data_IF_793889691123
#
_entry.id   IF_793889691123
#
_cell.length_a   1.000
_cell.length_b   1.000
_cell.length_c   1.000
_cell.angle_alpha   90.00
_cell.angle_beta   90.00
_cell.angle_gamma   90.00
#
_symmetry.space_group_name_H-M   'P 1'
#
loop_
_entity.id
_entity.type
_entity.pdbx_description
1 polymer ?
#
# COMPACT_ATOMS: atom_id res chain seq x y z
N UNK A 1 -21.94 5.18 -14.61
CA UNK A 1 -20.55 5.23 -13.53
C UNK A 1 -20.61 6.87 -13.58
N UNK A 2 -20.13 7.86 -12.53
CA UNK A 2 -20.78 8.94 -12.42
C UNK A 2 -19.48 9.86 -13.62
N UNK A 3 -20.65 10.69 -14.12
CA UNK A 3 -20.03 11.57 -15.32
C UNK A 3 -18.88 12.41 -14.66
N UNK A 4 -18.71 12.53 -13.48
CA UNK A 4 -17.52 13.10 -13.02
C UNK A 4 -16.65 12.45 -13.07
N UNK A 5 -16.64 11.04 -12.97
CA UNK A 5 -15.26 10.33 -12.80
C UNK A 5 -15.21 9.98 -14.10
N UNK A 6 -15.85 9.92 -15.20
CA UNK A 6 -15.42 10.33 -16.66
C UNK A 6 -14.83 11.69 -17.29
N UNK A 7 -15.22 12.09 -17.11
CA UNK A 7 -14.63 13.71 -17.19
C UNK A 7 -12.98 14.12 -16.91
N UNK A 8 -13.15 13.29 -15.10
CA UNK A 8 -11.91 13.49 -15.12
C UNK A 8 -10.74 12.16 -15.35
N UNK A 9 -10.79 11.15 -15.94
CA UNK A 9 -10.51 10.52 -16.83
C UNK A 9 -9.60 10.93 -17.83
N UNK A 10 -10.87 11.55 -18.67
CA UNK A 10 -10.43 12.30 -20.06
C UNK A 10 -9.62 13.52 -19.61
N UNK A 11 -9.93 14.29 -18.32
CA UNK A 11 -8.78 15.18 -18.94
C UNK A 11 -7.84 15.37 -18.36
N UNK A 12 -7.26 13.90 -17.70
CA UNK A 12 -5.98 13.37 -17.13
C UNK A 12 -5.19 12.41 -18.06
N UNK A 13 -6.05 11.61 -19.31
CA UNK A 13 -5.41 11.55 -20.39
C UNK A 13 -5.25 12.31 -21.16
N UNK A 14 -5.69 13.45 -21.29
CA UNK A 14 -5.49 14.47 -22.36
C UNK A 14 -4.07 14.84 -21.47
N UNK A 15 -3.71 15.63 -20.67
CA UNK A 15 -2.71 15.75 -19.53
C UNK A 15 -1.29 15.10 -19.49
N UNK A 16 -1.68 13.96 -19.58
CA UNK A 16 -0.51 12.74 -19.70
C UNK A 16 -0.14 11.61 -20.44
N UNK A 17 -0.96 12.03 -21.71
CA UNK A 17 -0.93 11.55 -23.06
C UNK A 17 -1.40 10.00 -22.58
N UNK A 18 -2.55 9.73 -22.03
CA UNK A 18 -2.40 8.12 -22.17
C UNK A 18 -3.46 8.00 -23.72
N UNK A 19 -2.77 6.19 -23.54
CA UNK A 19 -3.37 5.81 -24.59
C UNK A 19 -5.16 5.43 -24.42
N UNK A 20 -5.86 4.73 -25.29
CA UNK A 20 -7.03 4.85 -25.43
C UNK A 20 -7.64 3.58 -24.79
N UNK A 21 -6.40 2.27 -24.50
CA UNK A 21 -6.76 1.44 -24.22
C UNK A 21 -6.70 1.66 -22.79
N UNK A 22 -5.71 2.70 -22.08
CA UNK A 22 -5.36 2.58 -20.90
C UNK A 22 -6.16 3.60 -19.91
N UNK A 23 -7.15 4.63 -21.11
CA UNK A 23 -8.08 5.18 -20.74
C UNK A 23 -9.57 4.27 -19.94
N UNK A 24 -9.62 3.47 -21.45
CA UNK A 24 -11.09 2.34 -20.88
C UNK A 24 -10.13 1.72 -20.57
N UNK A 25 -8.87 1.13 -19.74
CA UNK A 25 -8.82 -0.03 -18.48
C UNK A 25 -9.47 0.94 -17.27
N UNK A 26 -8.91 2.08 -17.02
CA UNK A 26 -9.30 3.09 -15.74
C UNK A 26 -10.53 3.20 -16.06
N UNK A 27 -11.50 3.78 -16.93
CA UNK A 27 -13.03 3.35 -16.34
C UNK A 27 -13.64 2.06 -16.17
N UNK A 28 -13.03 0.95 -16.81
CA UNK A 28 -13.19 -0.25 -15.98
C UNK A 28 -12.93 -0.39 -14.23
N UNK A 29 -12.08 -0.37 -14.33
CA UNK A 29 -11.01 0.08 -13.08
C UNK A 29 -11.69 0.46 -11.83
N UNK A 30 -11.82 1.68 -12.42
CA UNK A 30 -12.55 2.54 -11.27
C UNK A 30 -14.00 2.21 -10.92
N UNK A 31 -14.47 1.80 -11.86
CA UNK A 31 -15.75 1.51 -11.48
C UNK A 31 -15.98 0.45 -11.03
N UNK A 32 -15.17 -0.88 -11.40
CA UNK A 32 -15.26 -1.64 -9.96
C UNK A 32 -14.89 -1.14 -8.89
N UNK A 33 -13.26 -0.93 -8.58
CA UNK A 33 -13.55 0.05 -6.55
C UNK A 33 -14.35 0.93 -6.41
N UNK A 34 -15.07 1.50 -7.66
CA UNK A 34 -16.62 2.17 -6.70
C UNK A 34 -17.41 1.37 -6.07
N UNK A 35 -17.69 0.21 -6.87
CA UNK A 35 -18.58 -0.91 -6.34
C UNK A 35 -17.85 -1.91 -5.30
N UNK A 36 -16.76 -1.70 -5.29
CA UNK A 36 -16.19 -2.77 -4.30
C UNK A 36 -15.94 -1.58 -2.69
N UNK A 37 -15.55 -0.45 -2.86
CA UNK A 37 -14.96 0.48 -1.84
C UNK A 37 -16.35 0.80 -1.47
N UNK A 38 -17.47 1.57 -2.06
CA UNK A 38 -18.73 2.22 -1.85
C UNK A 38 -18.42 3.42 -2.81
N UNK A 39 -19.67 4.36 -2.90
CA UNK A 39 -19.97 5.27 -3.63
C UNK A 39 -19.96 6.72 -2.49
N UNK A 40 -19.79 6.77 -1.41
CA UNK A 40 -19.07 6.97 -0.14
C UNK A 40 -17.71 7.61 -0.14
N UNK A 41 -16.97 7.08 -1.10
CA UNK A 41 -15.49 7.04 -1.33
C UNK A 41 -14.90 7.83 -2.12
N UNK A 42 -16.42 7.92 -3.31
CA UNK A 42 -15.87 9.02 -4.86
C UNK A 42 -14.96 9.53 -5.02
N UNK A 43 -15.01 10.69 -4.28
CA UNK A 43 -14.47 12.30 -3.39
C UNK A 43 -12.74 11.17 -3.22
N UNK A 44 -12.63 10.36 -2.48
CA UNK A 44 -11.50 9.77 -2.70
C UNK A 44 -10.67 9.37 -3.75
N UNK A 45 -11.49 9.13 -4.58
CA UNK A 45 -11.05 8.14 -5.64
C UNK A 45 -10.91 8.60 -6.78
N UNK A 46 -11.92 9.88 -6.86
CA UNK A 46 -11.35 11.02 -7.95
C UNK A 46 -9.90 12.06 -8.02
N UNK A 47 -9.64 12.36 -5.91
CA UNK A 47 -8.55 12.89 -6.06
C UNK A 47 -7.22 11.52 -6.42
N UNK A 48 -7.80 10.47 -6.32
CA UNK A 48 -6.26 9.60 -6.49
C UNK A 48 -6.57 9.66 -8.17
N UNK A 49 -7.04 9.68 -8.92
CA UNK A 49 -7.00 9.88 -10.39
C UNK A 49 -6.09 11.46 -10.94
N UNK A 50 -7.08 12.66 -10.06
CA UNK A 50 -6.32 13.70 -10.32
C UNK A 50 -4.34 13.85 -9.66
N UNK A 51 -4.49 13.29 -8.91
CA UNK A 51 -2.95 13.35 -8.21
C UNK A 51 -2.33 12.55 -7.94
N UNK A 52 -2.63 10.98 -8.93
CA UNK A 52 -1.35 9.77 -9.14
C UNK A 52 -1.42 9.64 -10.85
N UNK A 53 -0.37 10.62 -11.53
CA UNK A 53 -0.53 9.73 -12.66
C UNK A 53 -0.03 8.82 -12.93
N UNK A 54 -0.10 7.69 -14.12
CA UNK A 54 0.21 6.54 -14.26
C UNK A 54 0.98 6.62 -15.63
N UNK A 55 2.60 5.87 -15.50
CA UNK A 55 3.64 5.97 -15.83
C UNK A 55 3.90 4.69 -16.02
N UNK A 56 3.68 4.08 -17.50
CA UNK A 56 4.39 2.68 -17.70
C UNK A 56 5.89 2.80 -17.97
N UNK A 57 6.74 2.57 -18.07
CA UNK A 57 8.23 1.92 -17.92
C UNK A 57 8.57 1.75 -19.67
N UNK A 58 9.25 2.11 -20.09
CA UNK A 58 10.03 1.94 -21.31
C UNK A 58 10.82 0.24 -21.16
N UNK A 59 11.48 -0.21 -22.48
CA UNK A 59 11.97 -1.42 -22.33
C UNK A 59 13.65 -1.62 -21.64
N UNK A 60 14.02 -0.39 -21.51
CA UNK A 60 14.86 -0.10 -21.21
C UNK A 60 15.28 0.70 -19.41
N UNK A 61 13.64 0.75 -19.00
CA UNK A 61 13.47 1.23 -17.62
C UNK A 61 13.21 0.75 -16.59
N UNK A 62 13.02 0.46 -15.14
CA UNK A 62 12.66 0.25 -14.95
C UNK A 62 11.85 1.27 -13.46
N UNK A 63 11.10 0.80 -12.07
CA UNK A 63 10.69 1.44 -11.57
C UNK A 63 11.61 2.67 -10.75
N UNK A 64 12.31 1.79 -9.85
CA UNK A 64 13.71 2.53 -9.69
C UNK A 64 14.22 3.30 -9.68
N UNK A 65 14.65 3.29 -11.35
CA UNK A 65 14.94 4.50 -12.21
C UNK A 65 14.24 5.36 -12.52
N UNK A 66 12.80 5.49 -12.96
CA UNK A 66 11.93 6.03 -12.68
C UNK A 66 11.30 7.17 -11.50
N UNK A 67 11.59 6.63 -10.51
CA UNK A 67 11.06 6.75 -9.14
C UNK A 67 12.19 8.03 -8.88
N UNK A 68 13.77 7.62 -9.08
CA UNK A 68 14.35 8.55 -8.90
C UNK A 68 14.18 9.74 -10.06
N UNK A 69 14.20 9.80 -11.54
CA UNK A 69 13.52 10.80 -12.33
C UNK A 69 13.01 11.65 -11.68
N UNK A 70 11.71 11.36 -11.31
CA UNK A 70 10.57 12.35 -10.44
C UNK A 70 11.03 12.29 -8.96
N UNK A 71 12.41 12.08 -8.48
CA UNK A 71 13.41 12.82 -7.04
C UNK A 71 11.82 12.06 -6.12
N UNK A 72 11.80 11.05 -6.57
CA UNK A 72 11.20 10.36 -5.08
C UNK A 72 12.02 9.44 -4.41
N UNK A 73 13.62 9.12 -4.76
CA UNK A 73 14.30 8.14 -4.30
C UNK A 73 15.38 9.45 -3.77
N UNK A 74 16.41 9.32 -3.06
CA UNK A 74 17.30 9.47 -2.98
C UNK A 74 18.69 8.92 -2.55
N UNK A 75 19.80 9.28 -2.18
CA UNK A 75 20.50 7.61 -2.77
C UNK A 75 21.30 7.65 -1.07
N UNK A 76 20.59 9.05 -0.44
CA UNK A 76 21.26 8.86 1.12
C UNK A 76 20.26 8.42 2.21
N UNK A 77 19.23 8.17 1.36
CA UNK A 77 17.76 7.64 2.22
C UNK A 77 17.84 6.20 2.09
N UNK A 78 17.70 5.84 3.54
CA UNK A 78 17.68 4.09 4.19
C UNK A 78 16.12 3.36 4.13
N UNK A 79 15.53 2.72 3.52
CA UNK A 79 14.20 2.17 3.71
C UNK A 79 14.37 1.03 4.52
N UNK A 80 13.44 0.68 5.08
CA UNK A 80 13.71 -0.34 6.47
C UNK A 80 13.19 -1.71 5.66
N UNK A 81 11.99 -1.73 5.34
CA UNK A 81 11.61 -3.40 4.70
C UNK A 81 11.56 -3.48 2.94
N UNK A 82 11.32 -2.46 2.65
CA UNK A 82 11.37 -2.13 0.56
C UNK A 82 12.50 -1.70 0.30
N UNK A 83 13.41 -2.37 -0.52
CA UNK A 83 15.25 -1.86 -0.81
C UNK A 83 14.82 -1.53 -2.53
N UNK A 84 16.31 -1.00 -2.77
CA UNK A 84 16.18 -1.26 -3.87
C UNK A 84 16.42 -1.93 -4.56
N UNK A 85 16.54 -3.21 -4.08
CA UNK A 85 16.86 -4.23 -5.41
C UNK A 85 15.76 -4.56 -5.17
N UNK A 86 14.30 -4.61 -4.25
CA UNK A 86 13.03 -4.44 -4.80
C UNK A 86 12.18 -3.76 -5.61
N UNK A 87 12.71 -2.61 -5.89
CA UNK A 87 12.13 -1.71 -6.53
C UNK A 87 12.92 -1.77 -7.81
N UNK A 88 13.74 -2.34 -8.04
CA UNK A 88 14.42 -2.62 -9.79
C UNK A 88 13.27 -4.05 -10.19
N UNK A 89 13.13 -4.76 -8.89
CA UNK A 89 12.22 -5.81 -9.83
C UNK A 89 10.92 -6.27 -9.93
N UNK A 90 10.89 -4.87 -9.18
CA UNK A 90 8.64 -4.33 -9.08
C UNK A 90 8.16 -4.81 -10.42
N UNK A 91 6.53 -4.62 -10.54
CA UNK A 91 6.60 -4.47 -11.77
C UNK A 91 5.05 -3.32 -11.47
N UNK A 92 4.94 -3.13 -10.42
CA UNK A 92 3.89 -1.90 -9.72
C UNK A 92 4.64 -1.30 -8.80
N UNK A 93 4.53 0.13 -8.63
CA UNK A 93 4.76 1.11 -7.60
C UNK A 93 3.82 2.33 -7.80
N UNK A 94 3.05 2.46 -6.41
CA UNK A 94 2.14 3.77 -6.03
C UNK A 94 3.07 4.32 -5.30
N UNK A 95 3.51 5.65 -5.80
CA UNK A 95 4.84 6.55 -4.70
C UNK A 95 3.81 7.94 -3.85
N UNK A 96 4.17 8.37 -3.34
CA UNK A 96 3.97 9.80 -2.72
C UNK A 96 5.19 10.05 -2.26
N UNK A 97 5.65 10.93 -2.40
CA UNK A 97 7.31 11.70 -1.87
C UNK A 97 6.40 13.16 -1.30
N UNK A 98 6.71 13.54 -0.24
CA UNK A 98 6.49 15.08 0.60
C UNK A 98 7.33 15.87 0.13
N UNK A 99 7.03 17.68 -0.23
CA UNK A 99 7.98 18.17 -0.68
C UNK A 99 8.20 19.31 0.77
N UNK A 100 9.44 18.93 1.19
CA UNK A 100 9.77 19.93 2.61
C UNK A 100 11.07 20.48 2.48
N UNK A 101 10.45 21.36 3.14
CA UNK A 101 11.56 22.83 3.21
C UNK A 101 11.82 23.22 4.75
N UNK A 102 13.13 23.56 4.63
CA UNK A 102 13.30 24.03 6.17
C UNK A 102 13.26 25.61 6.02
N UNK A 103 13.16 26.30 6.35
CA UNK A 103 12.44 27.65 6.66
C UNK A 103 12.38 28.29 8.33
N UNK A 104 13.02 29.29 8.60
CA UNK A 104 12.67 30.29 9.83
C UNK A 104 13.22 28.85 11.04
N UNK A 105 13.86 28.30 10.73
CA UNK A 105 14.46 27.02 11.73
C UNK A 105 13.22 25.91 12.01
N UNK A 106 12.04 26.02 11.39
CA UNK A 106 11.41 24.91 11.19
C UNK A 106 11.09 24.34 10.36
N UNK A 107 10.84 22.62 10.05
CA UNK A 107 10.42 21.88 8.91
C UNK A 107 9.14 22.16 8.63
N UNK A 108 8.53 22.41 7.13
CA UNK A 108 7.87 23.08 6.67
C UNK A 108 7.46 22.20 5.86
N UNK A 109 6.17 21.44 6.01
CA UNK A 109 5.46 20.71 4.59
C UNK A 109 4.91 21.15 3.50
N UNK A 110 5.18 21.53 2.24
CA UNK A 110 4.99 22.52 1.38
C UNK A 110 3.27 22.02 0.54
N UNK A 111 3.72 20.44 0.17
CA UNK A 111 3.11 19.65 -0.56
C UNK A 111 3.45 18.48 -0.96
N UNK A 112 2.87 17.55 -2.13
CA UNK A 112 3.89 16.49 -2.20
C UNK A 112 3.89 16.10 -3.93
N UNK A 113 4.42 15.06 -4.34
CA UNK A 113 4.80 14.63 -5.56
C UNK A 113 3.95 13.37 -5.39
N UNK A 114 3.31 13.19 -6.60
CA UNK A 114 2.31 11.15 -6.60
C UNK A 114 2.58 11.23 -7.80
N UNK A 115 2.60 9.32 -7.62
CA UNK A 115 2.56 8.71 -9.20
C UNK A 115 2.59 7.37 -9.16
N UNK A 116 1.66 6.81 -9.83
CA UNK A 116 1.82 5.26 -9.98
C UNK A 116 2.94 4.66 -11.27
N UNK A 117 3.73 4.01 -11.04
CA UNK A 117 4.87 3.41 -11.94
C UNK A 117 4.83 2.17 -12.37
N UNK A 118 4.49 1.91 -13.80
CA UNK A 118 4.04 0.46 -14.17
C UNK A 118 5.44 -0.77 -14.58
N UNK A 119 5.85 -1.62 -14.67
CA UNK A 119 7.05 -2.20 -15.52
C UNK A 119 6.73 -1.93 -17.44
N UNK A 120 7.77 -2.11 -17.80
CA UNK A 120 8.15 -2.45 -19.20
C UNK A 120 7.07 -3.31 -19.70
N UNK A 121 6.88 -4.50 -18.94
CA UNK A 121 5.95 -5.91 -19.22
C UNK A 121 4.84 -5.68 -18.99
N UNK A 122 4.03 -4.39 -19.00
CA UNK A 122 2.70 -4.52 -18.24
C UNK A 122 2.06 -4.53 -19.85
N UNK A 123 1.18 -5.63 -19.84
CA UNK A 123 0.33 -5.75 -20.87
C UNK A 123 -1.43 -5.58 -20.23
N UNK A 124 -1.28 -4.48 -20.71
CA UNK A 124 -3.44 -3.82 -20.68
C UNK A 124 -4.18 -5.04 -20.85
N UNK A 125 -3.73 -6.22 -21.75
CA UNK A 125 -4.48 -7.46 -21.97
C UNK A 125 -4.92 -9.04 -21.22
N UNK A 126 -3.17 -8.20 -20.37
CA UNK A 126 -3.16 -9.66 -19.24
C UNK A 126 -3.85 -9.17 -17.58
N UNK A 127 -4.79 -10.17 -17.14
CA UNK A 127 -5.46 -9.75 -16.23
C UNK A 127 -4.43 -9.78 -15.13
N UNK A 128 -3.21 -10.43 -14.96
CA UNK A 128 -2.36 -10.04 -14.11
C UNK A 128 -1.45 -8.90 -13.80
N UNK A 129 -1.20 -8.60 -15.48
CA UNK A 129 -0.70 -6.69 -15.32
C UNK A 129 -1.63 -5.87 -14.74
N UNK A 130 -2.90 -6.33 -15.18
CA UNK A 130 -4.19 -5.51 -14.97
C UNK A 130 -4.36 -5.01 -13.52
N UNK A 131 -3.74 -6.52 -12.56
CA UNK A 131 -4.38 -6.42 -11.24
C UNK A 131 -3.30 -5.70 -10.56
N UNK A 132 -2.01 -5.91 -10.97
CA UNK A 132 -1.02 -4.73 -10.62
C UNK A 132 -1.33 -3.36 -10.66
N UNK A 133 -2.14 -3.08 -11.56
CA UNK A 133 -2.73 -2.22 -11.53
C UNK A 133 -3.47 -1.37 -10.46
N UNK A 134 -4.57 -2.64 -10.52
CA UNK A 134 -5.50 -2.52 -9.49
C UNK A 134 -5.11 -2.31 -7.83
N UNK A 135 -3.98 -3.45 -7.23
CA UNK A 135 -2.95 -3.31 -6.52
C UNK A 135 -2.60 -1.85 -6.11
N UNK A 136 -2.03 -1.11 -6.99
CA UNK A 136 -0.67 0.25 -6.88
C UNK A 136 -2.23 1.50 -6.86
N UNK A 137 -3.42 1.13 -7.46
CA UNK A 137 -4.55 2.20 -7.26
C UNK A 137 -5.05 2.17 -5.81
N UNK A 138 -5.24 0.87 -5.21
CA UNK A 138 -5.49 0.75 -3.85
C UNK A 138 -4.19 1.33 -3.05
N UNK A 139 -2.98 1.67 -3.36
CA UNK A 139 -2.78 1.55 -2.16
C UNK A 139 -2.80 3.43 -2.17
N UNK A 140 -2.63 3.91 -3.51
CA UNK A 140 -2.98 5.35 -3.53
C UNK A 140 -4.07 5.74 -3.31
N UNK A 141 -5.41 4.99 -2.69
CA UNK A 141 -6.57 5.64 -2.53
C UNK A 141 -6.13 5.44 -0.96
N UNK A 142 -5.46 4.44 -0.22
CA UNK A 142 -5.19 4.82 1.12
C UNK A 142 -4.30 5.74 1.35
N UNK A 143 -3.55 6.43 0.51
CA UNK A 143 -2.60 7.40 1.34
C UNK A 143 -3.55 8.72 0.76
N UNK A 144 -3.52 8.68 -0.14
CA UNK A 144 -3.97 10.11 -0.49
C UNK A 144 -4.71 11.65 0.91
N UNK A 145 -5.46 10.81 1.59
CA UNK A 145 -5.87 11.97 2.75
C UNK A 145 -5.15 11.37 3.81
N UNK A 146 -4.19 12.28 4.41
CA UNK A 146 -3.49 12.90 5.79
C UNK A 146 -2.51 11.83 5.72
N UNK A 147 -1.75 11.67 4.72
CA UNK A 147 -0.46 10.54 3.96
C UNK A 147 0.19 11.13 5.30
N UNK A 148 0.90 12.81 5.26
CA UNK A 148 1.82 13.17 5.38
C UNK A 148 1.65 13.91 7.44
N UNK A 149 2.10 13.88 8.76
CA UNK A 149 2.28 14.47 9.82
C UNK A 149 3.73 15.09 9.80
N UNK A 150 3.69 16.02 10.18
CA UNK A 150 4.58 16.55 10.89
C UNK A 150 5.16 16.74 12.23
N UNK A 151 5.75 16.68 12.85
CA UNK A 151 6.35 17.22 14.51
C UNK A 151 7.66 17.71 14.76
N UNK A 152 7.81 18.64 14.56
CA UNK A 152 9.59 19.18 14.73
C UNK A 152 10.36 18.56 13.58
N UNK A 153 11.43 17.98 13.80
CA UNK A 153 12.40 17.15 12.76
C UNK A 153 11.96 15.80 12.15
N UNK A 154 10.27 15.31 12.75
CA UNK A 154 10.07 13.61 13.00
C UNK A 154 8.50 13.79 11.80
N UNK A 155 8.91 13.44 10.75
CA UNK A 155 7.70 13.39 9.40
C UNK A 155 7.54 12.11 9.55
N UNK A 156 5.96 11.95 9.94
CA UNK A 156 5.43 10.53 9.87
C UNK A 156 4.45 10.14 8.30
N UNK A 157 4.91 9.54 7.68
CA UNK A 157 4.22 8.96 6.42
C UNK A 157 3.22 7.84 6.97
N UNK A 158 2.22 7.53 5.31
CA UNK A 158 0.92 6.67 5.62
C UNK A 158 0.71 6.45 4.52
N UNK A 159 0.38 4.69 3.69
CA UNK A 159 -0.39 3.90 3.27
C UNK A 159 -1.49 3.25 3.75
N UNK A 160 -2.18 3.69 3.99
CA UNK A 160 -3.45 3.06 4.70
C UNK A 160 -3.18 3.00 6.40
N UNK A 161 -2.86 1.57 6.33
CA UNK A 161 -2.59 1.25 8.03
C UNK A 161 -1.04 0.93 8.09
N UNK A 162 -0.02 1.14 7.36
CA UNK A 162 1.35 1.08 7.56
C UNK A 162 1.52 2.35 7.87
N UNK A 163 2.48 2.56 8.32
CA UNK A 163 3.34 4.00 9.03
C UNK A 163 4.96 4.07 8.71
N UNK A 164 5.58 5.05 8.05
CA UNK A 164 6.80 5.02 8.33
C UNK A 164 7.11 6.55 9.07
N UNK A 165 8.10 6.47 9.78
CA UNK A 165 8.79 7.74 11.19
C UNK A 165 9.83 7.98 10.64
N UNK A 166 10.19 9.30 9.89
CA UNK A 166 11.47 9.94 9.13
C UNK A 166 11.67 10.94 10.17
N UNK A 167 13.18 10.46 10.54
CA UNK A 167 13.79 12.04 11.20
C UNK A 167 14.68 12.85 9.88
N UNK A 168 14.15 13.84 10.05
CA UNK A 168 14.19 14.99 9.31
C UNK A 168 16.08 15.73 9.82
N UNK A 169 16.73 15.86 8.70
CA UNK A 169 17.71 16.33 8.76
C UNK A 169 17.83 17.90 7.68
N UNK A 170 18.43 19.13 8.22
CA UNK A 170 19.18 19.61 6.86
C UNK A 170 20.30 20.06 6.92
N UNK A 171 21.40 19.79 5.52
CA UNK A 171 22.87 19.73 5.52
C UNK A 171 22.61 20.77 4.11
N UNK A 172 23.38 22.03 4.35
CA UNK A 172 23.22 23.07 3.35
C UNK A 172 22.11 23.25 2.70
N UNK A 173 20.81 23.32 2.92
CA UNK A 173 19.39 23.97 2.70
C UNK A 173 18.56 22.23 1.58
N UNK A 174 19.58 21.17 1.60
CA UNK A 174 18.65 20.38 1.17
C UNK A 174 18.26 19.77 2.56
N UNK A 175 16.81 19.01 2.38
CA UNK A 175 16.55 18.27 3.42
C UNK A 175 16.52 17.06 2.74
N UNK A 176 17.36 15.50 4.56
CA UNK A 176 17.14 14.87 4.15
C UNK A 176 16.23 13.97 4.91
N UNK A 177 15.82 12.48 4.64
CA UNK A 177 14.79 11.85 5.32
C UNK A 177 15.57 11.13 5.68
N UNK A 178 15.44 9.99 7.36
CA UNK A 178 16.13 8.54 7.66
C UNK A 178 15.15 8.18 8.24
N UNK A 179 14.64 6.76 7.51
CA UNK A 179 13.54 6.06 8.23
C UNK A 179 14.25 5.69 9.46
N UNK A 180 13.51 6.05 10.29
CA UNK A 180 13.91 5.57 11.54
C UNK A 180 12.48 4.64 12.37
N UNK A 181 11.50 4.02 11.82
CA UNK A 181 10.30 3.65 12.16
C UNK A 181 9.77 2.99 11.39
N UNK A 182 9.04 1.80 10.84
CA UNK A 182 8.48 0.93 9.90
C UNK A 182 7.75 0.37 10.58
N UNK A 183 6.19 0.46 10.01
CA UNK A 183 5.12 -0.55 10.59
C UNK A 183 4.06 -0.83 9.89
N UNK A 184 3.41 -2.17 10.08
CA UNK A 184 2.36 -2.55 9.25
C UNK A 184 2.46 -2.31 7.99
N UNK A 185 3.70 -2.58 7.23
CA UNK A 185 3.83 -2.85 5.69
C UNK A 185 3.61 -4.36 5.33
N UNK A 186 3.46 -5.09 6.00
CA UNK A 186 3.02 -6.46 5.43
C UNK A 186 1.72 -6.90 5.74
N UNK A 187 1.05 -6.19 6.38
CA UNK A 187 -0.65 -6.24 6.34
C UNK A 187 -1.18 -5.40 5.49
N UNK A 188 -0.43 -4.08 5.59
CA UNK A 188 -1.24 -3.35 4.05
C UNK A 188 -0.79 -3.96 3.06
N UNK A 189 0.07 -4.61 2.49
CA UNK A 189 0.04 -5.58 1.44
C UNK A 189 -0.53 -6.44 1.02
N UNK A 190 -1.00 -7.27 2.27
CA UNK A 190 -1.87 -8.26 2.21
C UNK A 190 -3.63 -7.55 2.26
N UNK A 191 -3.66 -6.61 3.26
CA UNK A 191 -5.24 -5.93 2.43
C UNK A 191 -5.01 -5.70 1.05
N UNK A 192 -4.54 -4.57 0.10
CA UNK A 192 -4.07 -4.59 -0.93
C UNK A 192 -4.10 -5.87 -1.63
N UNK A 193 -3.48 -6.61 -1.50
CA UNK A 193 -3.75 -8.28 -2.48
C UNK A 193 -5.09 -8.49 -2.50
N UNK A 194 -5.94 -8.85 -0.80
CA UNK A 194 -7.18 -8.83 -1.17
C UNK A 194 -8.29 -8.06 -1.58
N UNK A 195 -7.78 -6.59 -1.45
CA UNK A 195 -8.48 -5.70 -2.52
C UNK A 195 -8.74 -5.94 -3.74
N UNK A 196 -7.37 -6.28 -4.37
CA UNK A 196 -7.33 -6.24 -5.56
C UNK A 196 -7.96 -7.83 -6.02
N UNK A 197 -8.15 -8.99 -5.36
CA UNK A 197 -8.64 -9.91 -5.76
C UNK A 197 -10.00 -9.72 -5.88
N UNK A 198 -10.55 -8.82 -4.74
CA UNK A 198 -11.81 -8.72 -5.03
C UNK A 198 -12.35 -7.51 -6.17
N UNK A 199 -11.53 -6.78 -6.37
CA UNK A 199 -11.93 -5.62 -7.60
C UNK A 199 -11.84 -6.25 -8.46
N UNK A 200 -10.72 -7.21 -8.74
CA UNK A 200 -10.82 -8.24 -10.22
C UNK A 200 -11.58 -8.98 -10.43
N UNK A 201 -12.39 -9.89 -9.10
CA UNK A 201 -13.39 -10.85 -9.84
C UNK A 201 -14.44 -9.74 -10.20
N UNK A 202 -14.83 -9.05 -9.22
CA UNK A 202 -16.13 -7.72 -9.68
C UNK A 202 -16.38 -7.39 -11.14
N UNK A 203 -14.71 -6.65 -11.58
CA UNK A 203 -14.10 -6.53 -12.68
C UNK A 203 -14.46 -7.53 -14.03
N UNK A 204 -14.07 -8.31 -13.70
CA UNK A 204 -14.31 -9.72 -15.03
C UNK A 204 -15.29 -10.93 -14.89
N UNK A 205 -16.02 -10.36 -13.43
CA UNK A 205 -17.15 -11.11 -13.00
C UNK A 205 -17.11 -12.42 -13.29
N UNK A 206 -15.44 -13.14 -12.44
CA UNK A 206 -15.13 -14.12 -12.68
C UNK A 206 -14.00 -14.51 -11.41
N UNK A 207 -13.73 -15.64 -11.15
CA UNK A 207 -12.57 -15.71 -9.83
C UNK A 207 -11.60 -15.29 -10.47
N UNK A 208 -10.64 -15.16 -9.77
CA UNK A 208 -9.43 -14.47 -9.76
C UNK A 208 -9.03 -14.67 -8.63
N UNK A 209 -7.70 -15.17 -8.49
CA UNK A 209 -6.51 -15.53 -7.04
C UNK A 209 -5.15 -14.63 -7.65
N UNK A 210 -5.21 -14.02 -6.68
CA UNK A 210 -3.96 -12.96 -6.91
C UNK A 210 -2.39 -13.34 -6.71
N UNK A 211 -1.54 -13.11 -7.65
CA UNK A 211 -0.24 -14.60 -7.60
C UNK A 211 1.00 -13.48 -6.35
N UNK A 212 0.66 -12.55 -6.04
CA UNK A 212 1.49 -11.91 -5.16
C UNK A 212 1.32 -12.30 -3.30
N UNK A 213 2.43 -12.06 -2.58
CA UNK A 213 1.95 -12.16 -1.25
C UNK A 213 0.63 -13.16 -0.37
N UNK A 214 0.60 -14.37 -1.04
CA UNK A 214 -0.06 -15.16 -1.13
C UNK A 214 -1.07 -15.68 0.77
N UNK A 215 0.64 -15.03 1.36
CA UNK A 215 0.29 -15.95 2.88
C UNK A 215 -0.63 -14.13 3.54
N UNK A 216 0.49 -13.21 3.14
CA UNK A 216 -0.65 -12.08 4.05
C UNK A 216 -1.92 -11.71 3.27
N UNK A 217 -2.03 -12.38 2.11
CA UNK A 217 -3.75 -12.03 1.32
C UNK A 217 -4.47 -13.01 2.05
N UNK A 218 -4.15 -14.41 2.48
CA UNK A 218 -4.83 -15.61 3.38
C UNK A 218 -4.88 -14.57 4.53
N UNK A 219 -4.23 -14.04 5.50
CA UNK A 219 -4.04 -13.72 7.03
C UNK A 219 -5.36 -12.75 6.64
N UNK A 220 -5.16 -11.30 5.76
CA UNK A 220 -6.44 -10.10 5.64
C UNK A 220 -8.42 -10.86 5.26
N UNK A 221 -7.73 -12.25 4.42
CA UNK A 221 -8.88 -12.94 4.57
C UNK A 221 -9.91 -13.49 5.90
N UNK A 222 -8.65 -14.21 6.61
CA UNK A 222 -9.21 -14.36 7.74
C UNK A 222 -9.70 -12.98 8.56
N UNK A 223 -8.63 -12.45 8.49
CA UNK A 223 -8.98 -11.24 9.12
C UNK A 223 -10.22 -10.62 9.17
N UNK A 224 -10.83 -10.50 7.88
CA UNK A 224 -12.14 -9.54 7.03
C UNK A 224 -13.84 -10.93 7.56
N UNK A 225 -13.05 -12.07 7.66
CA UNK A 225 -14.38 -12.98 8.06
C UNK A 225 -14.30 -12.51 9.49
N UNK A 226 -13.73 -11.52 10.14
CA UNK A 226 -14.76 -11.39 11.75
C UNK A 226 -15.76 -10.12 11.12
N UNK A 227 -16.46 -10.23 12.23
CA UNK A 227 -17.97 -9.55 12.08
C UNK A 227 -17.12 -7.47 12.41
N UNK A 228 -17.41 -6.45 11.37
CA UNK A 228 -17.66 -5.45 11.12
C UNK A 228 -15.74 -4.86 10.99
N UNK A 229 -14.87 -6.16 11.03
CA UNK A 229 -13.50 -5.77 10.93
C UNK A 229 -13.35 -5.22 9.53
N UNK A 230 -13.76 -5.35 8.62
CA UNK A 230 -13.47 -4.99 7.03
C UNK A 230 -13.75 -3.33 7.09
N UNK A 231 -14.92 -2.84 7.79
CA UNK A 231 -15.49 -1.93 8.07
C UNK A 231 -14.83 -1.11 8.47
N UNK A 232 -14.24 -1.22 9.86
CA UNK A 232 -13.42 -0.86 10.58
C UNK A 232 -11.69 -0.32 10.05
N UNK A 233 -11.45 -1.08 9.17
CA UNK A 233 -9.89 -1.12 8.61
C UNK A 233 -10.00 -0.22 7.17
N UNK A 234 -11.58 -0.16 6.55
CA UNK A 234 -10.98 0.68 5.88
C UNK A 234 -11.73 1.82 5.87
N UNK A 235 -12.29 2.31 6.77
CA UNK A 235 -12.44 3.56 7.91
C UNK A 235 -10.86 3.90 7.96
N UNK A 236 -10.45 3.50 8.70
CA UNK A 236 -8.81 3.54 9.49
C UNK A 236 -8.14 4.41 7.85
N UNK A 237 -8.13 3.02 6.84
CA UNK A 237 -6.82 3.26 5.91
C UNK A 237 -7.41 4.69 5.06
N UNK A 238 -8.66 4.85 4.75
CA UNK A 238 -9.05 5.74 4.01
C UNK A 238 -8.68 6.88 4.37
N UNK A 239 -9.63 7.11 5.49
CA UNK A 239 -10.30 8.64 6.16
C UNK A 239 -8.90 9.03 7.68
N UNK A 240 -7.91 7.91 7.34
CA UNK A 240 -6.58 7.96 8.05
C UNK A 240 -6.99 8.03 9.78
N UNK A 241 -7.78 7.17 10.45
CA UNK A 241 -8.15 6.79 11.72
C UNK A 241 -7.51 5.77 11.74
N UNK A 242 -6.39 5.69 11.79
CA UNK A 242 -5.28 4.49 12.52
C UNK A 242 -5.09 4.56 13.59
N UNK A 243 -4.90 5.62 14.71
CA UNK A 243 -5.09 5.85 16.08
C UNK A 243 -6.00 5.05 16.63
N UNK A 244 -7.24 5.32 16.00
CA UNK A 244 -8.55 4.76 17.12
C UNK A 244 -8.67 3.19 16.19
N UNK A 245 -8.45 3.00 15.20
CA UNK A 245 -8.72 1.37 14.76
C UNK A 245 -7.46 0.50 15.80
N UNK A 246 -6.55 1.34 15.83
CA UNK A 246 -5.41 0.66 16.72
C UNK A 246 -5.86 0.12 18.46
N UNK A 247 -6.41 1.40 18.93
CA UNK A 247 -7.16 1.44 20.03
C UNK A 247 -7.69 0.34 20.20
N UNK A 248 -9.15 0.63 19.30
CA UNK A 248 -10.38 -0.23 19.58
C UNK A 248 -9.86 -2.11 18.88
N UNK A 249 -8.96 -2.12 18.22
CA UNK A 249 -8.18 -3.87 17.99
C UNK A 249 -7.68 -3.93 19.57
N UNK A 250 -6.77 -3.20 20.05
CA UNK A 250 -6.37 -3.28 21.48
C UNK A 250 -7.32 -3.66 22.79
N UNK A 251 -7.96 -3.20 22.42
CA UNK A 251 -9.63 -3.63 23.54
C UNK A 251 -9.88 -4.49 23.56
N UNK A 252 -9.70 -5.00 22.39
CA UNK A 252 -10.88 -6.47 21.89
C UNK A 252 -10.01 -7.53 22.47
N UNK A 253 -7.81 -6.86 21.59
CA UNK A 253 -7.48 -8.38 21.75
C UNK A 253 -6.44 -8.30 22.64
N UNK A 254 -6.57 -7.35 23.52
CA UNK A 254 -5.27 -6.96 24.73
C UNK A 254 -4.05 -6.08 24.01
N UNK A 255 -3.84 -5.56 25.38
CA UNK A 255 -2.62 -4.61 25.42
C UNK A 255 -1.44 -5.06 24.32
N UNK A 256 -0.97 -4.25 23.34
CA UNK A 256 -0.16 -3.90 22.45
C UNK A 256 -0.48 -5.34 21.47
N UNK A 257 -1.23 -5.51 21.15
CA UNK A 257 -1.66 -6.95 20.13
C UNK A 257 -1.53 -6.19 18.96
N UNK A 258 -2.40 -5.50 18.55
CA UNK A 258 -1.67 -4.32 16.81
C UNK A 258 -0.44 -5.01 16.42
N UNK A 259 0.63 -3.76 17.77
CA UNK A 259 2.24 -4.07 17.58
C UNK A 259 2.85 -5.25 17.58
N UNK A 260 2.45 -6.53 18.12
CA UNK A 260 3.13 -7.70 17.54
C UNK A 260 2.46 -8.29 16.43
N UNK A 261 0.54 -8.00 15.97
CA UNK A 261 0.60 -8.82 14.69
C UNK A 261 1.23 -8.36 13.82
N UNK A 262 1.17 -6.65 13.49
CA UNK A 262 2.46 -5.79 12.62
C UNK A 262 3.51 -6.60 12.53
N UNK A 263 4.10 -6.55 13.74
CA UNK A 263 5.41 -6.98 13.65
C UNK A 263 5.88 -8.14 12.84
N UNK A 264 5.01 -9.23 13.43
CA UNK A 264 4.87 -10.72 12.94
C UNK A 264 4.47 -10.61 11.15
N UNK A 265 3.75 -9.56 10.72
CA UNK A 265 3.48 -9.57 9.63
C UNK A 265 4.50 -8.85 8.71
N UNK A 266 5.22 -7.72 9.45
CA UNK A 266 6.33 -7.14 8.98
C UNK A 266 7.44 -8.17 8.70
N UNK A 267 7.46 -9.14 9.51
CA UNK A 267 8.64 -10.29 9.05
C UNK A 267 8.11 -11.05 7.71
N UNK A 268 7.23 -11.55 7.31
CA UNK A 268 6.51 -12.35 6.84
C UNK A 268 6.82 -11.49 5.23
N UNK A 269 6.52 -10.31 5.38
CA UNK A 269 6.44 -9.44 3.97
C UNK A 269 8.25 -9.48 3.87
N UNK A 270 9.12 -9.00 4.66
CA UNK A 270 10.68 -9.12 4.58
C UNK A 270 11.22 -10.71 3.83
N UNK A 271 10.43 -11.54 4.76
CA UNK A 271 10.79 -13.19 4.04
C UNK A 271 10.10 -13.36 2.53
N UNK A 272 9.11 -12.60 2.16
CA UNK A 272 8.59 -13.04 0.89
C UNK A 272 9.57 -12.24 -0.34
N UNK A 273 10.36 -10.59 0.45
CA UNK A 273 11.43 -10.31 -0.51
C UNK A 273 12.44 -10.78 -0.64
N UNK A 274 12.79 -12.22 0.23
CA UNK A 274 14.17 -12.52 0.98
C UNK A 274 13.97 -13.64 -0.27
N UNK A 275 12.49 -14.08 -0.48
CA UNK A 275 12.37 -15.85 -1.31
C UNK A 275 12.48 -15.42 -2.80
N UNK A 276 12.42 -13.68 -2.81
CA UNK A 276 12.64 -13.17 -4.57
C UNK A 276 14.10 -13.55 -4.79
N UNK A 277 14.54 -12.70 -4.03
CA UNK A 277 16.46 -12.29 -3.87
C UNK A 277 16.98 -13.76 -4.37
N UNK A 278 16.61 -14.76 -3.33
CA UNK A 278 17.39 -16.11 -3.67
C UNK A 278 16.17 -17.34 -4.26
N UNK A 279 15.40 -16.91 -5.40
CA UNK A 279 15.30 -17.91 -5.92
C UNK A 279 16.15 -18.63 -6.98
N UNK A 280 17.68 -18.54 -6.97
CA UNK A 280 18.35 -19.02 -7.70
C UNK A 280 19.22 -19.83 -6.62
N UNK A 281 18.90 -19.03 -4.85
CA UNK A 281 20.01 -19.96 -4.13
C UNK A 281 19.49 -21.38 -3.20
N UNK A 282 18.61 -22.43 -3.72
CA UNK A 282 18.21 -23.50 -3.17
C UNK A 282 17.85 -23.40 -1.62
N UNK A 283 19.04 -23.34 -0.86
CA UNK A 283 19.29 -23.65 0.46
C UNK A 283 19.51 -22.13 1.21
N UNK A 284 19.09 -20.86 0.45
CA UNK A 284 18.69 -20.22 1.39
C UNK A 284 16.93 -19.47 1.45
N UNK A 285 16.69 -19.99 0.06
CA UNK A 285 15.08 -20.20 0.11
C UNK A 285 14.89 -21.44 0.85
N UNK A 286 14.76 -22.52 0.80
CA UNK A 286 14.54 -23.38 2.13
C UNK A 286 14.58 -23.16 3.67
N UNK A 287 15.47 -22.30 4.11
CA UNK A 287 15.49 -21.58 4.95
C UNK A 287 14.62 -20.41 5.22
N UNK A 288 14.43 -19.25 4.20
CA UNK A 288 13.12 -18.24 4.25
C UNK A 288 11.44 -19.29 4.35
N UNK A 289 11.82 -20.27 3.44
CA UNK A 289 10.24 -20.68 4.02
C UNK A 289 10.11 -21.59 5.17
N UNK A 290 11.61 -22.01 5.85
CA UNK A 290 11.46 -22.93 7.13
C UNK A 290 11.25 -21.60 8.57
N UNK A 291 12.03 -20.53 7.72
CA UNK A 291 11.23 -19.40 9.19
C UNK A 291 9.47 -18.89 8.73
N UNK A 292 9.67 -18.76 7.56
CA UNK A 292 7.73 -18.36 7.45
C UNK A 292 6.87 -19.28 8.32
N UNK A 293 7.10 -20.62 8.05
CA UNK A 293 6.79 -21.59 8.77
C UNK A 293 6.43 -21.56 10.71
N UNK A 294 7.66 -21.12 10.86
CA UNK A 294 7.40 -20.40 12.59
C UNK A 294 6.89 -19.25 13.02
N UNK A 295 6.77 -18.62 11.92
CA UNK A 295 5.93 -17.14 12.05
C UNK A 295 4.41 -17.29 12.23
N UNK A 296 3.76 -18.27 11.24
CA UNK A 296 2.45 -18.83 10.90
C UNK A 296 1.65 -19.20 12.34
N UNK A 297 2.43 -19.71 13.00
CA UNK A 297 1.50 -20.33 14.28
C UNK A 297 0.96 -19.17 14.48
N UNK A 298 2.36 -18.00 15.04
CA UNK A 298 1.95 -16.82 16.17
C UNK A 298 1.16 -16.06 15.31
N UNK A 299 0.72 -15.88 14.02
CA UNK A 299 -0.28 -15.00 13.72
C UNK A 299 -1.63 -15.39 13.67
N UNK A 300 -1.20 -17.10 13.51
CA UNK A 300 -3.09 -17.55 14.01
C UNK A 300 -2.95 -17.42 15.50
N UNK A 301 -2.24 -17.38 16.62
CA UNK A 301 -2.37 -16.99 18.07
C UNK A 301 -3.24 -15.50 18.01
N UNK A 302 -2.53 -14.55 17.15
CA UNK A 302 -2.79 -12.90 17.25
C UNK A 302 -4.44 -13.12 16.29
N UNK A 303 -4.73 -13.77 15.42
CA UNK A 303 -5.90 -14.13 15.02
C UNK A 303 -7.18 -14.16 15.49
N UNK A 304 -6.63 -15.27 16.33
CA UNK A 304 -8.12 -15.83 17.44
C UNK A 304 -7.99 -15.18 18.81
N UNK A 305 -7.25 -14.74 19.05
CA UNK A 305 -7.58 -13.88 20.14
C UNK A 305 -8.70 -12.93 19.93
N UNK A 306 -8.67 -12.38 18.82
CA UNK A 306 -9.71 -11.47 18.67
C UNK A 306 -11.08 -12.04 19.14
N UNK A 307 -11.01 -12.93 18.59
CA UNK A 307 -12.53 -14.22 18.29
C UNK A 307 -12.94 -14.66 19.89
N UNK A 308 -11.81 -14.89 20.91
CA UNK A 308 -12.48 -15.08 22.41
C UNK A 308 -13.29 -14.16 23.01
N UNK A 309 -12.71 -12.37 23.00
CA UNK A 309 -12.84 -12.07 23.69
C UNK A 309 -14.71 -10.76 22.90
N UNK A 310 -15.19 -11.34 22.03
CA UNK A 310 -16.34 -10.55 21.57
C UNK A 310 -17.55 -11.57 22.41
N UNK A 311 -16.80 -12.79 21.90
CA UNK A 311 -17.87 -13.43 22.85
C UNK A 311 -18.75 -13.61 24.30
N UNK A 312 -17.38 -12.61 24.56
CA UNK A 312 -17.62 -12.27 26.07
C UNK A 312 -17.53 -11.09 26.48
N UNK A 313 -17.89 -10.04 25.46
CA UNK A 313 -18.37 -8.98 25.65
C UNK A 313 -20.28 -8.62 24.87
N UNK A 314 -20.42 -9.45 24.35
CA UNK A 314 -21.96 -9.79 23.93
C UNK A 314 -22.84 -10.77 24.97
N UNK A 315 -22.00 -10.93 26.11
CA UNK A 315 -22.71 -11.32 26.94
C UNK A 315 -23.03 -10.72 28.34
N UNK A 316 -22.39 -9.32 28.02
CA UNK A 316 -22.56 -8.58 29.33
C UNK A 316 -23.94 -7.25 28.81
#
# INVERSE_FOLDING_TARGET
MNDVILETIERKSVQYHYSNDLKMLLQKVIGAMVSYYGQEYIPQILKVIEYYPITICQYDENIYTKLKEFGHINEEEEFEIVREGDLKRANGVASSNPIIKYENGQYVLEGFSSCIILSSTFDINHKTSVAILVHELSHALKSIDKNYQLHGNLLTTRSGISTETFELSNQQGQVTMKCINACSVGLEEGINSFDEEQIMCQMYHEPYETSSYLILRKISEIMFQKEGFLQMIRDAQINGNIYSFFQQYNEISGENAWELFSKLSDKLVTLFYQSIQYLFEPEKLEEVIRQEGEYLPQIQECLDSYRSQLQETNQK
#
